data_IF_181862392251
#
_entry.id   IF_181862392251
#
_cell.length_a   1.000
_cell.length_b   1.000
_cell.length_c   1.000
_cell.angle_alpha   90.00
_cell.angle_beta   90.00
_cell.angle_gamma   90.00
#
_symmetry.space_group_name_H-M   'P 1'
#
loop_
_entity.id
_entity.type
_entity.pdbx_description
1 polymer ?
#
# COMPACT_ATOMS: atom_id res chain seq x y z
N UNK A 1 14.32 5.73 -18.66
CA UNK A 1 13.38 6.33 -17.27
C UNK A 1 12.87 4.96 -16.82
N UNK A 2 12.82 3.99 -17.29
CA UNK A 2 12.46 2.82 -16.97
C UNK A 2 13.31 2.54 -15.81
N UNK A 3 14.91 2.22 -16.18
CA UNK A 3 15.40 1.82 -15.17
C UNK A 3 15.40 2.74 -13.96
N UNK A 4 14.93 4.32 -13.76
CA UNK A 4 14.89 4.78 -12.52
C UNK A 4 13.24 4.68 -12.17
N UNK A 5 13.04 3.91 -12.38
CA UNK A 5 11.25 3.48 -11.91
C UNK A 5 11.70 2.44 -11.44
N UNK A 6 11.98 1.34 -11.53
CA UNK A 6 12.76 0.07 -11.70
C UNK A 6 13.50 0.25 -10.13
N UNK A 7 14.70 0.92 -10.20
CA UNK A 7 14.88 1.49 -9.02
C UNK A 7 14.10 1.69 -7.55
N UNK A 8 13.08 2.73 -7.99
CA UNK A 8 12.08 3.16 -6.55
C UNK A 8 11.62 2.30 -6.25
N UNK A 9 11.42 1.14 -7.51
CA UNK A 9 10.11 0.49 -6.74
C UNK A 9 11.17 -0.59 -5.89
N UNK A 10 12.43 -0.81 -5.48
CA UNK A 10 13.32 -1.87 -5.23
C UNK A 10 13.70 -0.84 -4.15
N UNK A 11 13.46 0.32 -3.76
CA UNK A 11 13.71 0.74 -3.00
C UNK A 11 12.14 0.78 -2.03
N UNK A 12 11.64 1.15 -2.35
CA UNK A 12 9.92 0.45 -1.80
C UNK A 12 9.88 -1.25 -0.81
N UNK A 13 10.21 -1.53 -1.98
CA UNK A 13 10.15 -3.47 -1.30
C UNK A 13 11.07 -3.19 -0.18
N UNK A 14 12.12 -2.79 -0.35
CA UNK A 14 13.48 -2.70 0.44
C UNK A 14 13.43 -2.26 1.95
N UNK A 15 12.61 -0.97 1.62
CA UNK A 15 11.71 -0.48 3.25
C UNK A 15 10.73 -1.46 3.68
N UNK A 16 9.51 -2.04 2.93
CA UNK A 16 8.51 -2.95 3.66
C UNK A 16 9.54 -3.86 4.35
N UNK A 17 10.15 -4.83 3.23
CA UNK A 17 10.84 -6.02 3.94
C UNK A 17 11.20 -6.00 5.38
N UNK A 18 12.33 -4.39 5.81
CA UNK A 18 12.41 -4.35 7.05
C UNK A 18 11.07 -4.16 8.33
N UNK A 19 9.79 -4.79 7.82
CA UNK A 19 8.93 -4.67 9.14
C UNK A 19 7.82 -6.29 8.86
N UNK A 20 8.07 -6.86 9.84
CA UNK A 20 7.20 -7.71 10.21
C UNK A 20 5.99 -8.10 9.60
N UNK A 21 5.21 -6.87 9.46
CA UNK A 21 3.86 -6.70 9.24
C UNK A 21 3.45 -4.92 9.05
N UNK A 22 1.94 -4.45 8.14
CA UNK A 22 1.90 -3.29 7.76
C UNK A 22 0.58 -3.19 8.09
N UNK A 23 0.17 -2.03 8.53
CA UNK A 23 -1.37 -1.66 8.57
C UNK A 23 -1.49 -0.21 7.45
N UNK A 24 -2.32 -0.30 6.18
CA UNK A 24 -2.19 0.27 5.72
C UNK A 24 -3.30 1.63 5.62
N UNK A 25 -3.73 2.72 5.63
CA UNK A 25 -4.76 3.74 5.63
C UNK A 25 -4.97 3.70 3.54
N UNK A 26 -6.00 3.28 3.60
CA UNK A 26 -6.71 2.66 2.25
C UNK A 26 -7.61 3.43 2.12
N UNK A 27 -7.58 4.17 0.31
CA UNK A 27 -8.72 4.80 0.10
C UNK A 27 -9.30 4.32 -1.40
N UNK A 28 -8.93 3.40 -2.00
CA UNK A 28 -9.22 2.91 -2.96
C UNK A 28 -8.30 4.08 -4.28
N UNK A 29 -7.36 4.77 -4.24
CA UNK A 29 -6.96 5.16 -5.40
C UNK A 29 -5.61 4.78 -5.41
N UNK A 30 -4.73 5.03 -6.94
CA UNK A 30 -3.65 4.14 -7.28
C UNK A 30 -2.52 4.17 -6.86
N UNK A 31 -2.66 4.97 -5.55
CA UNK A 31 -0.87 5.19 -4.77
C UNK A 31 -1.59 4.28 -3.64
N UNK A 32 -2.38 4.19 -2.84
CA UNK A 32 -2.84 3.13 -1.58
C UNK A 32 -3.05 2.08 -2.43
N UNK A 33 -3.61 1.45 -3.28
CA UNK A 33 -3.60 0.43 -4.23
C UNK A 33 -2.01 -0.09 -4.48
N UNK A 34 -1.37 0.91 -5.10
CA UNK A 34 0.10 0.45 -5.57
C UNK A 34 0.96 0.06 -4.25
N UNK A 35 0.84 0.50 -2.89
CA UNK A 35 1.21 0.31 -1.58
C UNK A 35 0.34 -0.87 -1.28
N UNK A 36 -0.63 -1.47 -1.46
CA UNK A 36 -1.11 -2.56 -1.00
C UNK A 36 -0.62 -3.61 -1.79
N UNK A 37 -1.12 -3.38 -2.97
CA UNK A 37 -0.15 -4.74 -3.78
C UNK A 37 1.57 -5.02 -3.48
N UNK A 38 2.08 -4.21 -3.55
CA UNK A 38 3.52 -3.77 -3.06
C UNK A 38 3.67 -5.17 -2.10
N UNK A 39 2.90 -4.17 -0.81
CA UNK A 39 3.11 -5.12 0.60
C UNK A 39 2.74 -6.11 0.66
N UNK A 40 1.69 -6.63 -0.28
CA UNK A 40 1.27 -8.08 -0.57
C UNK A 40 2.64 -9.22 -0.88
N UNK A 41 3.37 -8.26 -1.69
CA UNK A 41 4.23 -9.30 -2.74
C UNK A 41 5.44 -9.43 -1.46
N UNK A 42 5.78 -8.01 -0.78
CA UNK A 42 7.18 -8.12 0.14
C UNK A 42 6.95 -8.89 1.32
N UNK A 43 5.69 -8.62 2.03
CA UNK A 43 5.78 -9.11 3.34
C UNK A 43 4.22 -10.04 3.95
N UNK A 44 3.72 -10.59 2.65
CA UNK A 44 2.48 -11.54 2.14
C UNK A 44 1.35 -11.50 3.04
N UNK A 45 0.87 -12.32 3.42
CA UNK A 45 -0.10 -12.18 4.38
C UNK A 45 -0.37 -11.30 5.54
N UNK A 46 0.72 -10.61 6.16
CA UNK A 46 0.62 -9.92 7.56
C UNK A 46 0.54 -8.30 7.02
N UNK A 47 -0.53 -8.33 5.97
CA UNK A 47 -0.58 -6.67 5.55
C UNK A 47 -2.50 -6.72 5.80
N UNK A 48 -3.12 -5.38 6.78
CA UNK A 48 -4.26 -4.85 7.08
C UNK A 48 -4.54 -3.74 6.54
N UNK A 49 -5.25 -3.79 5.43
CA UNK A 49 -5.92 -2.32 4.85
C UNK A 49 -6.91 -1.70 5.88
N UNK A 50 -6.96 -0.82 5.65
CA UNK A 50 -8.25 0.17 6.76
C UNK A 50 -8.31 1.35 5.79
N UNK A 51 -10.22 1.25 5.05
CA UNK A 51 -10.48 2.47 4.91
C UNK A 51 -10.98 3.35 6.33
N UNK A 52 -10.71 4.91 6.04
CA UNK A 52 -11.57 5.18 7.42
C UNK A 52 -12.84 5.77 6.97
N UNK A 53 -14.14 5.63 8.01
CA UNK A 53 -15.22 5.91 7.82
C UNK A 53 -15.35 7.42 8.34
N UNK A 54 -16.05 8.49 8.15
CA UNK A 54 -16.29 9.56 8.59
C UNK A 54 -18.06 10.00 8.17
N UNK A 55 -18.46 10.65 8.57
CA UNK A 55 -19.99 11.83 8.03
C UNK A 55 -20.12 12.65 7.47
N UNK A 56 -18.31 12.19 6.33
CA UNK A 56 -18.26 13.72 5.56
C UNK A 56 -17.91 12.43 4.18
N UNK A 57 -17.61 11.34 4.34
CA UNK A 57 -17.32 10.88 3.16
C UNK A 57 -19.03 9.99 2.87
N UNK A 58 -18.94 9.89 1.09
CA UNK A 58 -20.25 9.06 0.89
C UNK A 58 -19.61 7.51 0.90
N UNK A 59 -21.22 6.98 1.19
CA UNK A 59 -21.04 5.45 1.50
C UNK A 59 -20.19 4.23 0.31
N UNK A 60 -20.51 4.98 -0.92
CA UNK A 60 -20.01 4.91 -1.91
C UNK A 60 -18.14 4.83 -1.91
N UNK A 61 -17.62 5.41 -1.42
CA UNK A 61 -16.43 4.99 -1.07
C UNK A 61 -15.72 4.04 0.22
N UNK A 62 -16.44 3.55 0.40
CA UNK A 62 -16.41 2.50 1.71
C UNK A 62 -16.61 1.23 0.84
#
# INVERSE_FOLDING_TARGET
MEKKLLERLKSLEKVLSAYPSALIAFSGGVDSTLLAYVCKNVIGQNTLLVTATSSTYPESEL
#
